data_IF_125658848319
#
_entry.id   IF_125658848319
#
_cell.length_a   1.000
_cell.length_b   1.000
_cell.length_c   1.000
_cell.angle_alpha   90.00
_cell.angle_beta   90.00
_cell.angle_gamma   90.00
#
_symmetry.space_group_name_H-M   'P 1'
#
loop_
_entity.id
_entity.type
_entity.pdbx_description
1 polymer ?
#
# COMPACT_ATOMS: atom_id res chain seq x y z
N UNK A 1 -12.28 4.29 -4.51
CA UNK A 1 -11.49 3.25 -4.54
C UNK A 1 -12.81 2.17 -3.23
N UNK A 2 -12.87 1.17 -3.76
CA UNK A 2 -13.62 0.09 -2.47
C UNK A 2 -13.08 -0.07 -1.33
N UNK A 3 -13.32 0.15 -0.35
CA UNK A 3 -12.82 -0.59 0.92
C UNK A 3 -13.24 -1.97 1.67
N UNK A 4 -12.40 -2.90 1.82
CA UNK A 4 -11.72 -3.68 2.21
C UNK A 4 -13.07 -4.15 2.63
N UNK A 5 -13.86 -4.95 3.29
CA UNK A 5 -14.31 -5.63 4.72
C UNK A 5 -13.30 -5.86 5.40
N UNK A 6 -13.78 -6.21 7.14
CA UNK A 6 -12.55 -6.96 7.75
C UNK A 6 -12.69 -8.59 7.40
N UNK A 7 -13.20 -9.31 6.52
CA UNK A 7 -13.07 -10.37 6.28
C UNK A 7 -12.41 -10.58 5.06
N UNK A 8 -12.18 -9.71 3.96
CA UNK A 8 -11.61 -9.39 2.98
C UNK A 8 -10.16 -8.84 3.42
N UNK A 9 -9.89 -7.94 4.22
CA UNK A 9 -8.66 -7.27 4.67
C UNK A 9 -8.26 -8.66 5.18
N UNK A 10 -8.82 -9.93 5.83
CA UNK A 10 -8.07 -10.76 6.86
C UNK A 10 -7.38 -11.87 6.35
N UNK A 11 -8.29 -12.62 5.05
CA UNK A 11 -8.01 -13.17 4.00
C UNK A 11 -6.78 -12.60 3.30
N UNK A 12 -6.36 -11.41 2.95
CA UNK A 12 -4.91 -10.89 2.02
C UNK A 12 -4.13 -11.48 2.95
N UNK A 13 -2.98 -11.80 2.37
CA UNK A 13 -1.67 -12.45 2.49
C UNK A 13 -0.81 -10.84 3.05
N UNK A 14 0.24 -11.16 3.84
CA UNK A 14 1.18 -10.02 4.20
C UNK A 14 1.90 -9.44 2.93
N UNK A 15 2.14 -9.87 2.03
CA UNK A 15 2.59 -9.51 0.89
C UNK A 15 1.69 -8.95 -0.06
N UNK A 16 0.22 -8.55 0.34
CA UNK A 16 -0.97 -8.00 -0.26
C UNK A 16 -0.64 -6.63 0.48
N UNK A 17 0.06 -6.24 1.66
CA UNK A 17 0.33 -5.16 2.11
C UNK A 17 1.74 -4.62 1.85
N UNK A 18 1.83 -2.74 1.53
CA UNK A 18 3.04 -2.87 1.57
C UNK A 18 4.30 -2.52 2.54
N UNK A 19 3.47 -2.34 3.85
CA UNK A 19 3.91 -2.55 5.21
C UNK A 19 3.12 -4.02 5.84
N UNK A 20 4.10 -4.87 5.43
CA UNK A 20 3.51 -6.48 6.02
C UNK A 20 2.90 -6.35 7.57
N UNK A 21 4.05 -5.73 8.49
CA UNK A 21 4.33 -5.82 9.26
C UNK A 21 2.99 -4.76 10.46
N UNK A 22 2.69 -4.04 9.60
CA UNK A 22 1.78 -2.56 10.18
C UNK A 22 -0.03 -3.74 9.38
N UNK A 23 0.05 -4.51 8.28
CA UNK A 23 -0.91 -4.88 7.75
C UNK A 23 -1.47 -2.94 6.83
N UNK A 24 -0.56 -2.78 6.42
CA UNK A 24 -1.01 -1.57 5.97
C UNK A 24 -0.53 -1.15 4.48
N UNK A 25 -1.36 -0.19 4.30
CA UNK A 25 -1.19 0.29 2.42
C UNK A 25 -1.43 -0.85 1.60
N UNK A 26 -2.60 -1.65 2.00
CA UNK A 26 -2.95 -2.67 0.93
C UNK A 26 -2.74 -2.51 -0.59
N UNK A 27 -1.75 -3.57 -1.49
CA UNK A 27 -1.75 -3.24 -2.94
C UNK A 27 -2.27 -4.03 -3.92
N UNK A 28 -3.06 -5.13 -3.47
CA UNK A 28 -3.53 -6.24 -4.13
C UNK A 28 -4.36 -6.06 -5.28
N UNK A 29 -4.61 -4.94 -5.81
CA UNK A 29 -4.96 -4.55 -6.59
C UNK A 29 -4.50 -3.26 -7.23
N UNK A 30 -4.02 -2.77 -8.41
CA UNK A 30 -4.05 -1.98 -9.17
C UNK A 30 -4.06 -0.30 -8.62
N UNK A 31 -5.31 -0.45 -8.78
CA UNK A 31 -6.16 0.68 -7.96
C UNK A 31 -5.62 1.13 -6.42
N UNK A 32 -5.67 -0.14 -5.72
CA UNK A 32 -4.75 0.07 -4.13
C UNK A 32 -3.48 0.32 -4.80
N UNK A 33 -2.60 -0.03 -5.33
CA UNK A 33 -1.02 0.11 -5.21
C UNK A 33 -1.12 1.56 -5.88
N UNK A 34 -1.76 2.23 -6.46
CA UNK A 34 -1.33 3.61 -7.24
C UNK A 34 -2.14 4.41 -5.48
N UNK A 35 -3.19 4.05 -5.20
CA UNK A 35 -3.64 4.82 -3.90
C UNK A 35 -2.38 4.81 -2.93
N UNK A 36 -2.09 3.51 -2.98
CA UNK A 36 -0.72 3.67 -1.87
C UNK A 36 0.41 4.82 -1.37
N UNK A 37 0.49 4.63 -2.79
CA UNK A 37 1.61 5.62 -3.30
C UNK A 37 1.61 7.39 -2.96
N UNK A 38 0.38 7.59 -3.58
CA UNK A 38 -0.39 8.74 -3.19
C UNK A 38 -0.52 9.37 -1.60
N UNK A 39 -1.25 7.94 -1.10
CA UNK A 39 -1.22 8.16 0.35
C UNK A 39 -0.19 8.09 0.90
N UNK A 40 0.84 7.35 0.59
CA UNK A 40 2.04 7.25 1.38
C UNK A 40 2.98 9.23 1.31
N UNK A 41 2.63 9.56 -0.16
CA UNK A 41 3.24 10.90 -0.18
C UNK A 41 2.53 12.05 0.77
N UNK A 42 1.11 11.93 1.02
CA UNK A 42 0.69 12.78 1.90
C UNK A 42 0.94 12.80 3.51
N UNK A 43 0.74 11.59 3.99
CA UNK A 43 1.07 11.06 5.30
C UNK A 43 2.51 11.45 5.72
N UNK A 44 3.72 11.47 4.34
CA UNK A 44 5.14 11.91 4.84
C UNK A 44 4.90 12.96 5.05
N UNK A 45 4.65 14.21 3.63
CA UNK A 45 4.38 15.50 4.00
C UNK A 45 3.88 16.09 5.26
N UNK A 46 3.10 14.97 5.89
CA UNK A 46 2.13 15.54 7.23
C UNK A 46 3.27 14.96 8.99
N UNK A 47 4.37 14.18 8.21
CA UNK A 47 5.49 13.67 9.50
C UNK A 47 4.64 12.72 9.73
N UNK A 48 3.89 11.90 9.45
CA UNK A 48 3.09 10.51 9.73
C UNK A 48 3.78 9.32 9.68
N UNK A 49 4.59 9.61 8.78
CA UNK A 49 5.44 8.24 7.75
C UNK A 49 7.31 8.84 8.14
N UNK A 50 7.72 7.51 8.06
CA UNK A 50 9.09 7.84 7.88
C UNK A 50 9.82 8.09 6.31
N UNK A 51 10.69 8.31 6.00
CA UNK A 51 11.47 8.35 4.61
C UNK A 51 11.18 7.52 4.24
N UNK A 52 11.99 6.00 5.23
CA UNK A 52 12.20 4.95 4.66
C UNK A 52 10.76 4.08 4.61
N UNK A 53 10.04 4.26 5.17
CA UNK A 53 8.38 3.68 5.04
C UNK A 53 7.68 4.35 3.83
N UNK A 54 7.82 5.67 3.64
CA UNK A 54 7.23 5.82 2.17
C UNK A 54 7.56 5.36 1.07
N UNK A 55 9.49 5.00 1.33
CA UNK A 55 10.17 4.63 0.42
C UNK A 55 9.63 2.90 -0.02
N UNK A 56 9.57 2.32 1.12
CA UNK A 56 9.26 1.05 0.87
C UNK A 56 7.91 0.33 0.47
N UNK A 57 6.98 1.60 0.75
CA UNK A 57 5.57 1.64 0.04
C UNK A 57 5.72 2.10 -1.56
N UNK A 58 6.49 2.89 -1.64
CA UNK A 58 6.74 3.41 -3.41
C UNK A 58 7.03 2.20 -3.87
N UNK A 59 8.16 1.45 -3.59
CA UNK A 59 8.55 -0.25 -4.28
C UNK A 59 7.85 -0.73 -4.02
N UNK A 60 6.75 -0.96 -3.40
CA UNK A 60 5.80 -1.86 -3.09
C UNK A 60 4.51 -2.01 -4.47
N UNK A 61 3.83 -0.78 -4.10
CA UNK A 61 3.17 0.12 -5.19
C UNK A 61 3.60 -0.36 -6.65
N UNK A 62 4.46 0.29 -6.75
CA UNK A 62 5.62 0.22 -8.14
C UNK A 62 5.90 -0.88 -8.52
N UNK A 63 6.08 -2.13 -7.99
CA UNK A 63 6.08 -3.39 -8.50
C UNK A 63 4.88 -3.67 -8.91
N UNK A 64 3.98 -3.78 -8.12
CA UNK A 64 2.51 -4.25 -8.42
C UNK A 64 1.56 -3.59 -10.20
N UNK A 65 2.14 -2.27 -9.74
CA UNK A 65 2.00 -1.44 -11.35
C UNK A 65 2.47 -2.05 -12.65
N UNK A 66 3.69 -2.61 -12.08
CA UNK A 66 4.43 -3.30 -13.59
C UNK A 66 3.85 -4.34 -13.81
N UNK A 67 3.20 -5.05 -12.85
CA UNK A 67 3.27 -6.84 -13.06
C UNK A 67 1.63 -6.38 -13.87
N UNK A 68 1.12 -5.60 -14.05
CA UNK A 68 -0.32 -5.51 -14.66
C UNK A 68 -0.59 -4.63 -15.53
N UNK A 69 0.62 -4.72 -16.46
CA UNK A 69 0.54 -3.87 -17.59
C UNK A 69 1.08 -4.97 -18.94
#
# INVERSE_FOLDING_TARGET
MSHLTPQERDSLPDSAFALPEKRAYPIDTRARASNAKARATQEYERGLLTAEEREQIDKAADRRLAQDD
#
